data_IF_101432055089
#
_entry.id   IF_101432055089
#
_cell.length_a   1.000
_cell.length_b   1.000
_cell.length_c   1.000
_cell.angle_alpha   90.00
_cell.angle_beta   90.00
_cell.angle_gamma   90.00
#
_symmetry.space_group_name_H-M   'P 1'
#
loop_
_entity.id
_entity.type
_entity.pdbx_description
1 polymer ?
#
# COMPACT_ATOMS: atom_id res chain seq x y z
N UNK A 1 -0.02 1.72 0.27
CA UNK A 1 1.24 1.68 0.97
C UNK A 1 0.87 2.02 2.70
N UNK A 2 0.82 1.51 3.71
CA UNK A 2 0.20 1.80 4.77
C UNK A 2 1.20 2.24 5.95
N UNK A 3 1.12 3.67 5.73
CA UNK A 3 1.84 4.08 6.98
C UNK A 3 1.19 4.15 8.38
N UNK A 4 1.56 2.96 8.75
CA UNK A 4 1.40 2.63 9.96
C UNK A 4 2.52 3.40 10.99
N UNK A 5 2.18 3.93 11.71
CA UNK A 5 3.29 4.45 13.25
C UNK A 5 3.69 3.73 14.00
N UNK A 6 4.97 4.21 13.95
CA UNK A 6 5.61 3.22 14.86
C UNK A 6 5.16 2.81 16.02
N UNK A 7 4.90 1.03 16.25
CA UNK A 7 4.26 1.12 17.19
C UNK A 7 5.71 0.35 18.34
N UNK A 8 5.79 1.96 18.95
CA UNK A 8 6.64 1.50 20.35
C UNK A 8 5.85 0.71 21.67
N UNK A 9 6.52 -0.31 21.83
CA UNK A 9 5.96 -0.79 23.36
C UNK A 9 5.90 0.21 24.21
N UNK A 10 4.96 0.86 24.46
CA UNK A 10 4.73 1.30 25.99
C UNK A 10 4.85 -0.37 26.78
N UNK A 11 6.28 0.21 27.66
CA UNK A 11 6.15 -1.53 28.52
C UNK A 11 5.01 -1.59 29.41
N UNK A 12 4.65 -2.29 28.95
CA UNK A 12 3.28 -3.14 30.17
C UNK A 12 3.91 -4.76 29.99
N UNK A 13 4.99 -4.97 30.98
CA UNK A 13 4.92 -6.04 31.19
C UNK A 13 5.35 -7.30 29.77
N UNK A 14 6.87 -7.98 29.80
CA UNK A 14 7.08 -9.19 29.06
C UNK A 14 6.52 -9.98 29.45
N UNK A 15 5.62 -10.06 28.05
CA UNK A 15 5.27 -10.98 26.97
C UNK A 15 6.38 -12.00 26.46
N UNK A 16 7.35 -13.17 26.89
CA UNK A 16 8.44 -13.95 26.30
C UNK A 16 7.58 -14.43 25.53
N UNK A 17 7.55 -14.14 23.91
CA UNK A 17 6.84 -14.90 22.90
C UNK A 17 7.78 -15.98 22.70
N UNK A 18 7.67 -17.67 23.81
CA UNK A 18 8.59 -18.28 23.57
C UNK A 18 8.02 -19.43 22.39
N UNK A 19 9.14 -18.88 20.77
CA UNK A 19 9.00 -19.92 19.78
C UNK A 19 9.74 -21.24 20.27
N UNK A 20 9.12 -22.22 20.48
CA UNK A 20 9.83 -23.65 20.23
C UNK A 20 9.98 -23.75 19.04
N UNK A 21 11.31 -23.89 18.93
CA UNK A 21 12.10 -24.88 17.55
C UNK A 21 12.04 -26.25 18.59
N UNK A 22 11.55 -27.00 17.46
CA UNK A 22 11.58 -28.38 17.68
C UNK A 22 12.18 -28.80 16.11
N UNK A 23 13.87 -29.60 16.69
CA UNK A 23 14.62 -29.41 15.18
C UNK A 23 13.93 -31.24 14.81
N UNK A 24 13.32 -30.82 13.80
CA UNK A 24 14.12 -32.72 12.96
C UNK A 24 14.59 -32.59 12.21
N UNK A 25 16.20 -33.70 12.52
CA UNK A 25 16.78 -34.01 11.65
C UNK A 25 16.43 -34.93 10.98
N UNK A 26 17.15 -35.20 9.51
CA UNK A 26 17.55 -35.68 8.36
C UNK A 26 18.80 -35.28 7.67
N UNK A 27 19.69 -36.10 7.66
CA UNK A 27 20.90 -36.78 7.22
C UNK A 27 20.50 -36.97 5.66
N UNK A 28 21.09 -35.74 4.99
CA UNK A 28 20.74 -36.31 3.27
C UNK A 28 21.68 -35.59 2.69
N UNK A 29 22.88 -36.05 1.95
CA UNK A 29 23.63 -35.36 1.32
C UNK A 29 23.08 -34.85 -0.18
N UNK A 30 23.84 -33.98 -0.45
CA UNK A 30 23.22 -32.94 -1.65
C UNK A 30 23.69 -31.73 -1.93
N UNK A 31 24.56 -31.02 -2.88
CA UNK A 31 24.68 -29.70 -3.04
C UNK A 31 23.54 -28.77 -3.94
N UNK A 32 23.45 -27.78 -3.28
CA UNK A 32 22.66 -26.51 -4.02
C UNK A 32 21.55 -26.54 -2.50
N UNK A 33 22.52 -24.95 -2.37
CA UNK A 33 21.86 -24.03 -1.04
C UNK A 33 20.50 -23.11 -1.69
N UNK A 34 19.46 -24.08 -1.96
CA UNK A 34 18.62 -23.43 -1.84
C UNK A 34 17.70 -23.02 -0.12
N UNK A 35 17.84 -21.69 -0.15
CA UNK A 35 17.76 -21.18 1.19
C UNK A 35 15.98 -22.00 1.56
N UNK A 36 15.89 -22.99 1.90
CA UNK A 36 14.27 -23.27 2.22
C UNK A 36 13.64 -21.98 3.08
N UNK A 37 12.48 -21.31 2.92
CA UNK A 37 11.48 -20.40 3.81
C UNK A 37 11.04 -21.73 4.42
N UNK A 38 11.42 -21.14 5.44
CA UNK A 38 10.93 -22.13 6.80
C UNK A 38 9.32 -21.34 6.76
N UNK A 39 8.41 -22.59 6.99
CA UNK A 39 6.87 -21.87 6.68
C UNK A 39 6.92 -21.49 8.62
N UNK A 40 6.60 -20.15 8.21
CA UNK A 40 6.20 -20.07 9.69
C UNK A 40 4.44 -19.84 10.14
N UNK A 41 4.39 -20.87 10.57
CA UNK A 41 3.00 -20.51 11.36
C UNK A 41 2.40 -19.05 12.27
N UNK A 42 1.66 -18.13 11.40
CA UNK A 42 1.70 -17.07 12.51
C UNK A 42 0.47 -16.95 13.17
N UNK A 43 0.39 -16.26 14.30
CA UNK A 43 -0.70 -16.57 15.11
C UNK A 43 -2.00 -15.33 15.14
N UNK A 44 -2.92 -16.61 14.52
CA UNK A 44 -4.05 -15.39 14.38
C UNK A 44 -5.35 -15.20 15.78
N UNK A 45 -5.78 -13.88 15.13
CA UNK A 45 -6.67 -12.83 16.39
C UNK A 45 -7.71 -14.30 16.27
N UNK A 46 -8.44 -13.59 17.47
CA UNK A 46 -9.47 -14.78 18.09
C UNK A 46 -11.03 -13.92 17.18
N UNK A 47 -10.97 -12.85 16.47
CA UNK A 47 -12.01 -12.42 15.79
C UNK A 47 -11.56 -12.44 14.29
N UNK A 48 -12.67 -13.15 13.21
CA UNK A 48 -12.22 -12.60 12.08
C UNK A 48 -12.12 -11.33 11.63
N UNK A 49 -12.95 -10.38 12.34
CA UNK A 49 -12.44 -8.41 11.94
C UNK A 49 -12.00 -7.87 13.41
N UNK A 50 -10.86 -7.22 13.62
CA UNK A 50 -10.18 -5.95 14.58
C UNK A 50 -11.44 -5.50 14.66
N UNK A 51 -11.17 -5.38 16.35
CA UNK A 51 -12.58 -4.82 16.63
C UNK A 51 -13.09 -3.67 16.85
N UNK A 52 -12.67 -2.58 16.01
CA UNK A 52 -12.66 -1.15 14.90
C UNK A 52 -13.63 -1.59 13.59
N UNK A 53 -13.52 -3.00 13.42
CA UNK A 53 -13.94 -2.74 11.96
C UNK A 53 -15.81 -2.99 12.89
N UNK A 54 -16.53 -2.92 11.23
CA UNK A 54 -17.38 -2.78 11.29
C UNK A 54 -18.66 -2.13 11.89
N UNK A 55 -19.90 -2.56 12.77
CA UNK A 55 -20.68 -1.87 13.57
C UNK A 55 -20.78 -2.46 14.97
N UNK A 56 -19.35 -2.69 15.59
CA UNK A 56 -19.13 -2.43 16.27
C UNK A 56 -19.46 -1.28 17.31
N UNK A 57 -19.65 -0.69 18.89
CA UNK A 57 -19.84 0.19 19.58
C UNK A 57 -18.55 0.95 19.15
N UNK A 58 -17.73 0.63 19.70
CA UNK A 58 -16.10 0.93 19.37
C UNK A 58 -15.74 1.44 17.53
N UNK A 59 -15.98 0.96 16.69
CA UNK A 59 -15.89 1.65 15.33
C UNK A 59 -17.17 2.04 15.00
N UNK A 60 -18.39 2.27 15.49
CA UNK A 60 -19.42 3.94 15.72
C UNK A 60 -18.65 4.96 16.34
N UNK A 61 -18.09 4.52 17.92
CA UNK A 61 -17.36 5.69 18.05
C UNK A 61 -16.16 6.49 17.40
N UNK A 62 -15.53 5.77 16.81
CA UNK A 62 -14.19 5.87 16.12
C UNK A 62 -14.86 6.78 14.67
N UNK A 63 -16.12 5.82 14.07
CA UNK A 63 -16.54 6.82 13.25
C UNK A 63 -17.03 8.39 13.60
N UNK A 64 -17.85 8.33 14.41
CA UNK A 64 -18.40 9.71 15.44
C UNK A 64 -16.90 10.79 15.34
N UNK A 65 -16.23 10.12 16.05
CA UNK A 65 -15.21 11.17 16.22
C UNK A 65 -14.23 11.38 14.36
N UNK A 66 -14.18 10.59 13.91
CA UNK A 66 -13.52 11.03 12.54
C UNK A 66 -14.30 12.28 11.62
N UNK A 67 -15.77 11.56 11.61
CA UNK A 67 -16.93 12.38 10.59
C UNK A 67 -17.15 13.59 11.58
N UNK A 68 -16.68 13.14 13.38
CA UNK A 68 -16.59 15.09 13.61
C UNK A 68 -15.46 16.18 13.34
N UNK A 69 -15.10 16.53 11.81
CA UNK A 69 -14.24 17.13 11.88
C UNK A 69 -13.64 17.76 12.83
N UNK A 70 -13.96 19.09 13.81
CA UNK A 70 -13.32 19.99 15.11
C UNK A 70 -12.40 19.10 15.98
N UNK A 71 -13.52 17.52 16.48
CA UNK A 71 -12.79 16.71 17.46
C UNK A 71 -11.50 15.93 16.67
N UNK A 72 -11.88 15.37 15.65
CA UNK A 72 -10.67 14.92 14.54
C UNK A 72 -9.25 15.96 14.33
N UNK A 73 -9.75 17.01 14.26
CA UNK A 73 -8.52 18.20 13.86
C UNK A 73 -7.61 17.95 15.81
N UNK A 74 -8.30 18.29 16.54
CA UNK A 74 -7.78 18.44 18.11
C UNK A 74 -6.98 16.96 18.63
N UNK A 75 -7.85 15.92 17.84
CA UNK A 75 -7.04 14.40 17.99
C UNK A 75 -5.87 14.30 16.97
N UNK A 76 -6.04 14.97 16.13
CA UNK A 76 -4.33 14.99 15.55
C UNK A 76 -3.36 16.12 16.28
N UNK A 77 -3.84 16.93 16.78
CA UNK A 77 -2.81 17.76 17.32
C UNK A 77 -2.31 16.85 18.18
N UNK A 78 -3.26 16.64 19.23
CA UNK A 78 -3.07 15.32 20.23
C UNK A 78 -2.06 14.45 19.72
N UNK A 79 -2.34 13.74 19.34
CA UNK A 79 -1.85 12.10 18.53
C UNK A 79 -0.07 12.89 18.16
N UNK A 80 -0.02 14.02 17.54
CA UNK A 80 1.06 15.34 17.36
C UNK A 80 2.25 15.12 18.30
N UNK A 81 1.63 16.09 19.28
CA UNK A 81 1.95 16.43 20.59
C UNK A 81 2.64 15.21 21.13
N UNK A 82 1.64 13.94 21.07
CA UNK A 82 2.57 12.38 21.35
C UNK A 82 3.57 12.06 20.72
N UNK A 83 3.48 12.28 19.85
CA UNK A 83 4.29 11.50 18.90
C UNK A 83 5.70 12.35 19.16
N UNK A 84 5.33 14.36 18.83
CA UNK A 84 6.84 14.95 19.04
C UNK A 84 7.21 14.82 20.82
N UNK A 85 6.62 14.78 21.75
CA UNK A 85 6.75 14.25 23.15
C UNK A 85 7.28 13.44 23.27
N UNK A 86 6.94 12.19 22.13
CA UNK A 86 7.59 10.85 22.32
C UNK A 86 8.93 10.82 22.21
N UNK A 87 9.13 11.63 20.23
CA UNK A 87 10.46 11.30 20.00
C UNK A 87 11.70 12.36 20.73
N UNK A 88 11.11 13.31 21.08
CA UNK A 88 12.13 14.15 22.15
C UNK A 88 12.45 13.66 23.08
N UNK A 89 11.86 12.91 23.98
CA UNK A 89 12.18 12.29 25.19
C UNK A 89 13.04 10.67 24.38
N UNK A 90 13.37 10.74 23.44
CA UNK A 90 14.40 9.65 22.46
C UNK A 90 15.26 10.37 22.14
N UNK A 91 15.50 11.62 22.75
CA UNK A 91 16.62 12.59 22.29
C UNK A 91 16.80 12.70 20.17
N UNK A 92 15.35 12.68 19.98
CA UNK A 92 15.08 12.88 18.33
C UNK A 92 15.03 14.53 18.29
N UNK A 93 15.61 15.67 18.27
CA UNK A 93 15.29 16.92 18.41
C UNK A 93 14.17 17.35 17.01
N UNK A 94 13.12 16.90 17.34
CA UNK A 94 12.21 16.77 16.10
C UNK A 94 11.84 18.54 15.58
N UNK A 95 11.68 19.53 16.72
CA UNK A 95 10.99 20.92 16.62
C UNK A 95 12.28 21.49 15.64
N UNK A 96 13.55 20.97 15.99
CA UNK A 96 14.33 21.62 15.67
C UNK A 96 14.96 21.05 13.75
N UNK A 97 14.74 20.03 13.81
CA UNK A 97 14.74 19.18 12.77
C UNK A 97 13.62 19.64 11.75
N UNK A 98 12.49 19.94 12.05
CA UNK A 98 11.33 20.68 11.30
C UNK A 98 11.62 21.78 11.27
N UNK A 99 12.36 22.89 12.07
CA UNK A 99 12.91 24.09 11.43
C UNK A 99 14.21 24.02 10.46
N UNK A 100 14.58 23.12 10.48
CA UNK A 100 15.74 22.98 9.63
C UNK A 100 15.34 22.70 8.46
N UNK A 101 14.35 21.78 7.92
CA UNK A 101 14.27 21.17 7.15
C UNK A 101 13.16 22.37 6.31
N UNK A 102 12.46 22.50 7.29
CA UNK A 102 11.44 24.33 6.10
C UNK A 102 12.11 25.26 5.52
N UNK A 103 13.46 25.16 6.52
CA UNK A 103 14.56 26.58 5.81
C UNK A 103 15.24 25.62 4.48
N UNK A 104 15.16 24.63 4.74
CA UNK A 104 16.50 24.23 3.93
C UNK A 104 16.03 24.50 2.57
N UNK A 105 17.13 24.74 1.63
CA UNK A 105 16.98 24.74 0.04
C UNK A 105 15.88 23.76 -0.29
N UNK A 106 16.80 22.64 -0.02
CA UNK A 106 15.68 21.06 -0.82
C UNK A 106 14.25 21.48 -0.75
N UNK A 107 13.78 22.03 0.86
CA UNK A 107 12.55 22.31 0.73
C UNK A 107 11.88 23.31 -0.25
N UNK A 108 12.78 24.49 -0.17
CA UNK A 108 12.44 25.70 -1.12
C UNK A 108 12.17 25.15 -2.62
N UNK A 109 13.08 23.78 -3.08
CA UNK A 109 13.28 24.04 -4.47
C UNK A 109 12.24 22.52 -4.80
N UNK A 110 12.01 21.58 -3.86
CA UNK A 110 10.31 20.44 -3.52
C UNK A 110 9.25 21.82 -4.21
N UNK A 111 9.49 23.04 -3.36
CA UNK A 111 8.14 24.20 -3.64
C UNK A 111 8.33 24.67 -4.55
N UNK A 112 9.61 25.01 -5.20
CA UNK A 112 9.06 24.96 -6.60
C UNK A 112 9.21 23.78 -7.89
N UNK A 113 9.26 22.68 -7.62
CA UNK A 113 8.95 21.52 -8.18
C UNK A 113 7.38 21.18 -8.17
N UNK A 114 7.30 21.33 -7.28
CA UNK A 114 5.77 20.83 -6.96
C UNK A 114 4.43 22.20 -7.34
N UNK A 115 4.77 23.41 -7.30
CA UNK A 115 4.69 24.88 -8.04
C UNK A 115 5.38 24.62 -9.32
N UNK A 116 5.38 24.41 -10.30
CA UNK A 116 5.63 24.80 -11.91
C UNK A 116 4.41 25.30 -11.63
N UNK A 117 4.32 26.43 -12.57
CA UNK A 117 3.30 27.07 -13.36
C UNK A 117 3.03 26.04 -14.46
N UNK A 118 2.32 24.65 -14.29
CA UNK A 118 1.70 23.92 -14.82
C UNK A 118 0.44 24.94 -15.85
N UNK A 119 0.95 25.41 -16.83
CA UNK A 119 0.30 25.96 -18.11
C UNK A 119 -0.58 24.36 -18.12
N UNK A 120 -1.56 24.13 -17.49
CA UNK A 120 -2.42 22.88 -17.75
C UNK A 120 -3.33 24.02 -19.18
N UNK A 121 -3.28 23.20 -19.98
CA UNK A 121 -4.17 24.15 -21.24
C UNK A 121 -5.62 24.17 -20.35
N UNK A 122 -6.18 25.99 -20.58
CA UNK A 122 -7.36 26.34 -19.66
C UNK A 122 -8.77 25.43 -20.53
N UNK A 123 -8.67 24.43 -20.11
CA UNK A 123 -10.18 23.62 -20.03
C UNK A 123 -11.15 24.25 -18.91
N UNK A 124 -11.65 25.72 -19.42
CA UNK A 124 -12.74 25.53 -18.55
C UNK A 124 -14.13 24.74 -18.99
N UNK A 125 -14.10 23.86 -18.27
CA UNK A 125 -14.94 22.65 -18.27
C UNK A 125 -16.00 23.69 -16.82
N UNK A 126 -16.92 24.47 -17.31
CA UNK A 126 -17.70 24.79 -16.42
C UNK A 126 -19.07 23.46 -16.13
N UNK A 127 -18.56 22.94 -14.78
CA UNK A 127 -19.50 22.20 -14.21
C UNK A 127 -21.04 22.77 -13.69
N UNK A 128 -21.46 22.00 -15.05
CA UNK A 128 -23.00 22.08 -14.17
C UNK A 128 -23.23 21.71 -12.84
N UNK A 129 -23.26 22.40 -11.95
CA UNK A 129 -23.65 21.92 -10.23
C UNK A 129 -24.98 21.09 -10.58
N UNK A 130 -24.33 19.75 -10.52
CA UNK A 130 -25.74 18.82 -10.48
C UNK A 130 -25.35 18.51 -8.97
N UNK A 131 -27.31 18.88 -8.41
CA UNK A 131 -27.14 18.85 -7.13
C UNK A 131 -26.96 17.35 -6.53
N UNK A 132 -25.62 17.53 -6.00
CA UNK A 132 -25.27 16.50 -4.94
C UNK A 132 -25.63 17.32 -3.23
N UNK A 133 -26.80 16.18 -3.25
CA UNK A 133 -27.65 16.33 -1.56
C UNK A 133 -26.23 16.23 -0.77
N UNK A 134 -25.74 17.25 -0.25
CA UNK A 134 -25.25 17.40 1.06
C UNK A 134 -25.66 16.91 1.79
N UNK A 135 -24.42 15.66 2.77
CA UNK A 135 -24.70 15.24 4.02
C UNK A 135 -25.68 16.63 4.97
N UNK A 136 -26.61 16.28 5.49
CA UNK A 136 -27.10 17.35 6.30
C UNK A 136 -26.55 17.93 7.52
N UNK A 137 -25.13 17.15 7.79
CA UNK A 137 -24.45 17.82 8.87
C UNK A 137 -23.68 19.11 8.39
N UNK A 138 -22.74 18.79 6.87
CA UNK A 138 -22.22 19.83 6.15
C UNK A 138 -23.20 21.14 6.04
N UNK A 139 -24.39 20.86 7.20
CA UNK A 139 -25.03 22.37 7.24
C UNK A 139 -24.06 23.82 8.11
N UNK A 140 -24.81 24.47 7.91
CA UNK A 140 -23.47 26.15 8.61
C UNK A 140 -24.04 25.93 9.55
N UNK A 141 -23.58 24.99 10.53
CA UNK A 141 -23.41 25.02 12.00
C UNK A 141 -22.24 25.95 12.39
N UNK A 142 -21.83 27.16 13.63
CA UNK A 142 -20.58 27.37 14.06
C UNK A 142 -19.40 26.97 13.77
N UNK A 143 -19.98 25.65 14.60
CA UNK A 143 -18.82 24.87 14.88
C UNK A 143 -18.22 24.25 13.27
N UNK A 144 -19.07 23.92 12.33
CA UNK A 144 -18.60 23.59 11.09
C UNK A 144 -18.18 24.66 10.07
N UNK A 145 -18.24 26.05 10.68
CA UNK A 145 -17.13 27.08 9.90
C UNK A 145 -16.46 27.28 10.52
N UNK A 146 -15.81 26.82 12.31
CA UNK A 146 -14.62 26.74 12.74
C UNK A 146 -13.82 25.78 12.11
N UNK A 147 -14.08 24.67 12.12
CA UNK A 147 -13.57 23.89 11.29
C UNK A 147 -13.26 24.35 9.86
N UNK A 148 -13.74 24.13 9.05
CA UNK A 148 -13.50 24.52 7.72
C UNK A 148 -12.57 25.67 7.30
N UNK A 149 -12.94 26.32 8.75
CA UNK A 149 -11.70 27.94 8.77
C UNK A 149 -9.85 27.01 8.74
N UNK A 150 -10.32 26.28 9.36
CA UNK A 150 -9.01 25.70 10.51
C UNK A 150 -8.17 24.65 9.09
N UNK A 151 -9.52 24.06 8.52
CA UNK A 151 -9.15 23.41 7.20
C UNK A 151 -8.28 23.84 6.29
N UNK A 152 -9.29 24.93 5.98
CA UNK A 152 -8.68 26.05 4.89
C UNK A 152 -7.61 26.57 5.18
N UNK A 153 -7.15 26.34 6.16
CA UNK A 153 -5.76 27.09 6.31
C UNK A 153 -4.66 26.17 6.08
N UNK A 154 -4.48 26.23 4.59
CA UNK A 154 -3.31 25.04 3.98
C UNK A 154 -2.05 25.26 4.55
N UNK A 155 -1.59 26.45 5.15
CA UNK A 155 -0.07 26.12 5.93
C UNK A 155 -0.06 25.19 6.58
N UNK A 156 -1.09 25.69 7.89
CA UNK A 156 -1.33 24.79 8.98
C UNK A 156 -1.44 23.02 8.88
N UNK A 157 -2.25 22.83 7.78
CA UNK A 157 -2.34 21.79 7.50
C UNK A 157 -1.25 21.16 6.56
N UNK A 158 -0.67 21.49 5.91
CA UNK A 158 0.59 21.49 5.64
C UNK A 158 2.01 21.23 6.47
N UNK A 159 2.22 21.76 7.32
CA UNK A 159 2.50 21.83 8.47
C UNK A 159 2.92 20.32 9.34
N UNK A 160 1.55 19.68 9.29
CA UNK A 160 1.40 18.77 10.49
C UNK A 160 1.48 17.61 9.34
N UNK A 161 1.06 18.11 8.17
CA UNK A 161 1.59 17.03 6.66
C UNK A 161 3.03 16.37 6.82
N UNK A 162 3.98 17.18 6.91
CA UNK A 162 5.32 17.05 7.01
C UNK A 162 6.13 17.18 8.09
N UNK A 163 5.73 17.46 8.90
CA UNK A 163 5.94 16.89 10.64
C UNK A 163 5.52 15.22 10.87
N UNK A 164 4.49 14.65 10.42
CA UNK A 164 4.33 13.04 10.13
C UNK A 164 5.16 12.78 9.49
N UNK A 165 5.02 12.81 8.22
CA UNK A 165 5.91 12.20 7.15
C UNK A 165 8.25 13.03 7.49
N UNK A 166 7.92 13.10 8.07
CA UNK A 166 9.52 13.82 8.73
C UNK A 166 9.73 12.40 9.85
N UNK A 167 8.69 12.51 10.80
CA UNK A 167 9.09 10.91 11.54
C UNK A 167 9.47 9.60 11.02
N UNK A 168 8.22 9.50 9.89
CA UNK A 168 8.00 8.51 9.11
C UNK A 168 9.59 8.17 8.70
N UNK A 169 9.94 9.22 8.00
CA UNK A 169 11.38 9.30 7.04
C UNK A 169 12.30 8.86 8.17
N UNK A 170 12.60 9.62 9.22
CA UNK A 170 13.09 9.64 10.07
C UNK A 170 13.52 8.35 10.79
N UNK A 171 12.60 7.83 11.14
CA UNK A 171 12.07 6.16 11.58
C UNK A 171 12.78 5.00 10.79
N UNK A 172 12.58 5.38 9.22
CA UNK A 172 13.35 4.65 8.50
C UNK A 172 14.27 4.21 8.32
N UNK A 173 15.18 5.11 8.40
CA UNK A 173 16.39 5.88 8.07
C UNK A 173 17.09 5.30 9.19
N UNK A 174 16.73 5.16 10.75
CA UNK A 174 17.58 4.78 12.01
C UNK A 174 17.23 3.42 11.62
N UNK A 175 16.60 2.68 10.62
CA UNK A 175 17.08 1.70 10.47
C UNK A 175 17.66 1.02 9.24
N UNK A 176 18.40 2.24 8.53
CA UNK A 176 19.38 1.73 7.59
C UNK A 176 18.50 1.72 6.12
N UNK A 177 17.17 2.48 6.36
CA UNK A 177 16.65 3.11 4.89
C UNK A 177 17.31 3.77 4.44
N UNK A 178 17.63 3.98 3.65
CA UNK A 178 18.46 5.62 3.08
C UNK A 178 17.09 6.42 2.07
N UNK A 179 15.99 6.74 2.65
CA UNK A 179 14.81 7.12 2.70
C UNK A 179 15.45 8.34 1.64
N UNK A 180 16.03 9.53 2.13
CA UNK A 180 15.63 10.66 1.52
C UNK A 180 17.00 10.38 0.76
N UNK A 181 17.64 9.56 0.31
CA UNK A 181 18.54 9.63 -0.55
C UNK A 181 18.11 8.96 -1.89
N UNK A 182 17.41 7.68 -1.67
CA UNK A 182 16.30 7.41 -2.40
C UNK A 182 15.61 8.06 -3.18
N UNK A 183 14.85 8.91 -2.46
CA UNK A 183 14.37 10.34 -2.80
C UNK A 183 14.85 10.93 -3.82
N UNK A 184 15.71 11.35 -3.43
CA UNK A 184 16.85 12.34 -4.31
C UNK A 184 17.18 11.72 -5.65
N UNK A 185 17.61 10.59 -5.37
CA UNK A 185 18.29 9.94 -6.57
C UNK A 185 17.19 9.75 -8.07
N UNK A 186 16.02 9.79 -7.45
CA UNK A 186 14.70 9.59 -8.32
C UNK A 186 14.04 10.69 -8.81
N UNK A 187 14.09 11.91 -7.91
CA UNK A 187 13.91 13.36 -8.66
C UNK A 187 14.80 14.11 -8.77
N UNK A 188 16.34 13.96 -9.14
CA UNK A 188 17.50 14.28 -9.80
C UNK A 188 17.82 13.61 -10.86
N UNK A 189 17.28 12.40 -11.41
CA UNK A 189 17.11 11.99 -12.62
C UNK A 189 16.12 11.58 -13.69
N UNK A 190 16.70 11.23 -14.75
CA UNK A 190 15.90 11.55 -15.78
C UNK A 190 14.58 10.82 -15.99
N UNK A 191 14.40 10.13 -14.87
CA UNK A 191 13.37 9.42 -14.97
C UNK A 191 11.55 10.54 -15.62
N UNK A 192 11.77 11.56 -15.43
CA UNK A 192 10.85 12.43 -16.45
C UNK A 192 10.98 11.99 -17.75
N UNK A 193 11.28 11.58 -18.42
CA UNK A 193 11.50 10.99 -20.14
C UNK A 193 10.98 9.66 -20.49
N UNK A 194 10.50 9.19 -19.03
CA UNK A 194 9.84 7.69 -18.89
C UNK A 194 8.37 8.04 -19.30
N UNK A 195 7.87 9.23 -18.65
CA UNK A 195 6.65 9.70 -18.45
C UNK A 195 5.59 9.84 -19.34
N UNK A 196 6.52 10.68 -20.79
CA UNK A 196 5.90 10.63 -21.95
C UNK A 196 5.13 9.20 -22.81
N UNK A 197 6.50 8.29 -22.30
CA UNK A 197 6.18 6.93 -22.97
C UNK A 197 5.57 6.15 -22.88
N UNK A 198 5.21 6.51 -20.96
CA UNK A 198 4.23 5.23 -20.14
C UNK A 198 2.73 5.90 -20.15
N UNK A 199 2.36 7.07 -20.55
CA UNK A 199 1.47 7.85 -19.64
C UNK A 199 0.77 7.47 -21.06
N UNK A 200 -0.79 7.47 -20.91
CA UNK A 200 -1.83 6.85 -21.47
C UNK A 200 -2.60 8.53 -21.50
N UNK A 201 -2.59 9.75 -22.37
CA UNK A 201 -3.64 10.69 -22.12
C UNK A 201 -5.18 10.47 -22.26
N UNK A 202 -5.66 9.69 -22.52
CA UNK A 202 -6.65 9.64 -22.81
C UNK A 202 -7.12 8.82 -21.69
N UNK A 203 -6.48 8.55 -20.92
CA UNK A 203 -7.26 7.75 -19.32
C UNK A 203 -7.74 8.58 -18.86
N UNK A 204 -9.40 8.33 -17.71
CA UNK A 204 -10.59 8.56 -17.15
C UNK A 204 -10.05 8.65 -15.48
N UNK A 205 -9.52 8.93 -14.78
CA UNK A 205 -9.04 8.98 -13.44
C UNK A 205 -10.82 8.83 -12.96
N UNK A 206 -10.85 7.47 -12.31
CA UNK A 206 -11.91 7.26 -11.49
C UNK A 206 -12.05 8.51 -9.88
N UNK A 207 -13.09 9.23 -9.16
CA UNK A 207 -12.72 9.71 -8.32
C UNK A 207 -12.14 9.89 -7.07
N UNK A 208 -12.22 8.24 -6.83
CA UNK A 208 -11.96 8.04 -5.59
C UNK A 208 -10.37 8.01 -5.82
N UNK A 209 -9.41 8.08 -6.65
CA UNK A 209 -8.52 7.75 -7.27
C UNK A 209 -7.86 9.04 -7.23
N UNK A 210 -8.66 10.08 -6.70
CA UNK A 210 -8.31 11.70 -7.03
C UNK A 210 -7.88 12.36 -5.81
N UNK A 211 -8.38 11.59 -4.86
CA UNK A 211 -8.24 11.57 -3.06
C UNK A 211 -6.78 12.36 -2.41
N UNK A 212 -6.67 12.88 -1.65
CA UNK A 212 -5.39 12.98 -1.03
C UNK A 212 -4.97 11.44 -0.60
N UNK A 213 -4.01 10.70 -0.69
CA UNK A 213 -3.30 9.81 -0.19
C UNK A 213 -2.26 9.70 0.26
N UNK A 214 -1.64 8.88 1.52
CA UNK A 214 -0.63 8.67 2.08
C UNK A 214 0.00 9.94 2.67
N UNK A 215 -0.86 11.14 2.74
CA UNK A 215 -0.39 12.17 3.28
C UNK A 215 0.15 13.31 2.24
N UNK A 216 0.00 12.77 0.68
CA UNK A 216 0.59 13.33 -0.49
C UNK A 216 -1.12 13.85 -1.04
N UNK A 217 -0.66 15.52 -1.52
CA UNK A 217 -2.10 15.88 -1.81
C UNK A 217 -2.82 15.76 -3.13
N UNK A 218 -2.15 15.36 -3.77
CA UNK A 218 -2.20 15.07 -5.23
C UNK A 218 -2.46 13.73 -5.38
N UNK A 219 -2.45 12.87 -3.45
CA UNK A 219 -2.19 11.03 -3.72
C UNK A 219 -1.32 10.71 -4.68
N UNK A 220 -1.68 9.42 -4.83
CA UNK A 220 -0.74 9.03 -6.10
C UNK A 220 -0.12 9.48 -6.88
N UNK A 221 -0.37 10.75 -7.17
CA UNK A 221 -0.25 11.51 -8.88
C UNK A 221 0.44 12.20 -8.78
N UNK A 222 1.35 11.78 -8.17
CA UNK A 222 2.79 12.72 -7.75
C UNK A 222 4.10 12.35 -7.64
N UNK A 223 5.19 12.79 -8.60
CA UNK A 223 6.73 12.48 -8.27
C UNK A 223 7.07 12.05 -7.67
N UNK A 224 6.74 12.70 -6.18
CA UNK A 224 7.03 12.92 -4.71
C UNK A 224 6.55 11.35 -4.65
N UNK A 225 5.39 10.94 -4.38
CA UNK A 225 4.98 9.91 -3.99
C UNK A 225 5.53 8.41 -4.94
N UNK A 226 5.74 9.11 -6.04
CA UNK A 226 6.52 7.67 -7.03
C UNK A 226 8.29 7.42 -6.28
N UNK A 227 8.80 8.61 -5.93
CA UNK A 227 9.80 8.90 -5.52
C UNK A 227 10.09 7.84 -4.18
N UNK A 228 9.54 8.19 -3.18
CA UNK A 228 9.14 7.68 -1.81
C UNK A 228 8.60 5.70 -1.96
N UNK A 229 7.75 5.59 -2.66
CA UNK A 229 6.98 4.45 -2.76
C UNK A 229 8.23 3.16 -2.44
N UNK A 230 9.07 2.85 -3.06
CA UNK A 230 9.86 2.04 -2.50
C UNK A 230 10.20 2.02 -0.96
N UNK A 231 10.98 3.15 -0.84
CA UNK A 231 11.42 3.02 0.58
C UNK A 231 10.57 3.19 1.46
N UNK A 232 8.93 3.24 1.16
CA UNK A 232 7.94 3.30 2.46
C UNK A 232 7.83 1.37 2.01
N UNK A 233 7.39 0.87 0.94
CA UNK A 233 7.63 -0.73 0.74
C UNK A 233 8.63 -1.37 1.65
N UNK A 234 9.79 -0.85 1.57
CA UNK A 234 10.90 -1.50 2.60
C UNK A 234 10.48 -0.94 3.85
N UNK A 235 10.20 0.41 4.52
CA UNK A 235 9.63 0.53 5.39
C UNK A 235 8.24 -0.25 6.41
N UNK A 236 8.09 -0.68 5.20
CA UNK A 236 6.64 -1.37 5.31
C UNK A 236 7.16 -3.22 5.78
N UNK A 237 8.05 -3.57 5.28
CA UNK A 237 8.84 -5.14 5.10
C UNK A 237 9.23 -5.06 6.74
N UNK A 238 10.20 -3.91 6.64
CA UNK A 238 11.00 -3.93 8.36
C UNK A 238 9.72 -3.80 9.45
N UNK A 239 8.94 -3.15 9.15
CA UNK A 239 7.62 -3.44 10.55
C UNK A 239 6.97 -4.69 10.58
N UNK A 240 6.87 -5.33 9.91
CA UNK A 240 6.34 -6.75 9.64
C UNK A 240 6.94 -7.48 10.03
N UNK A 241 8.30 -7.80 9.80
CA UNK A 241 9.17 -8.77 10.12
C UNK A 241 10.41 -7.74 10.75
N UNK A 242 10.23 -7.18 12.08
CA UNK A 242 10.61 -6.53 13.25
C UNK A 242 11.78 -7.29 13.51
N UNK A 243 11.50 -9.05 13.77
CA UNK A 243 13.04 -9.69 13.90
C UNK A 243 13.98 -9.86 12.90
N UNK A 244 13.91 -9.10 11.71
CA UNK A 244 14.70 -10.13 10.42
C UNK A 244 16.01 -9.33 10.97
N UNK A 245 17.36 -9.76 10.01
CA UNK A 245 18.21 -9.12 10.82
C UNK A 245 19.18 -8.28 9.57
N UNK A 246 18.23 -8.45 8.62
CA UNK A 246 18.32 -7.12 7.38
C UNK A 246 17.05 -6.87 6.75
N UNK A 247 17.24 -5.91 6.24
CA UNK A 247 15.98 -5.47 5.23
C UNK A 247 15.81 -6.39 4.25
N UNK A 248 17.27 -7.31 3.73
CA UNK A 248 16.95 -7.95 2.46
C UNK A 248 16.18 -9.46 3.06
N UNK A 249 16.53 -9.88 4.21
CA UNK A 249 15.94 -10.79 4.98
C UNK A 249 14.30 -10.58 4.80
N UNK A 250 13.82 -9.31 5.64
CA UNK A 250 12.30 -9.07 5.50
C UNK A 250 11.68 -9.02 4.50
N UNK A 251 12.07 -8.50 3.47
CA UNK A 251 11.48 -8.42 2.30
C UNK A 251 11.79 -10.19 1.51
N UNK A 252 12.45 -11.05 1.59
CA UNK A 252 12.61 -12.41 1.04
C UNK A 252 11.43 -12.89 2.08
N UNK A 253 10.89 -12.95 3.15
CA UNK A 253 10.36 -13.78 3.88
C UNK A 253 8.99 -13.24 3.62
N UNK A 254 8.82 -11.91 3.45
CA UNK A 254 7.27 -11.30 3.33
C UNK A 254 6.71 -11.76 1.85
N UNK A 255 7.93 -11.09 0.64
CA UNK A 255 7.88 -12.02 -0.57
C UNK A 255 8.01 -13.41 -0.77
N UNK A 256 8.54 -13.85 -0.14
CA UNK A 256 9.18 -15.31 -0.24
C UNK A 256 7.76 -16.13 -0.35
N UNK A 257 7.20 -15.82 1.08
CA UNK A 257 6.10 -16.28 1.30
C UNK A 257 4.85 -16.41 0.42
N UNK A 258 4.99 -15.50 0.05
CA UNK A 258 3.61 -14.69 -0.59
C UNK A 258 3.52 -15.43 -2.16
N UNK A 259 4.88 -15.52 -2.62
CA UNK A 259 4.75 -16.19 -3.96
C UNK A 259 5.04 -17.97 -3.60
N UNK A 260 5.55 -18.13 -2.62
CA UNK A 260 5.56 -19.86 -2.37
C UNK A 260 3.90 -19.92 -2.27
N UNK A 261 2.72 -19.08 -1.51
CA UNK A 261 1.29 -19.60 -1.70
C UNK A 261 0.76 -19.12 -3.35
N UNK A 262 1.35 -18.48 -3.96
CA UNK A 262 0.60 -18.68 -5.18
C UNK A 262 1.11 -19.91 -6.01
N UNK A 263 2.40 -19.96 -6.02
CA UNK A 263 3.21 -20.76 -6.81
C UNK A 263 2.39 -22.71 -6.27
N UNK A 264 2.38 -22.87 -4.79
CA UNK A 264 1.92 -23.91 -4.01
C UNK A 264 -0.42 -23.71 -4.85
N UNK A 265 -0.52 -22.98 -4.50
CA UNK A 265 -2.29 -22.71 -5.29
C UNK A 265 -2.25 -23.48 -6.73
N UNK A 266 -1.61 -22.44 -7.70
CA UNK A 266 -1.10 -22.80 -9.13
C UNK A 266 -0.98 -24.30 -9.34
N UNK A 267 0.14 -24.93 -8.65
CA UNK A 267 0.39 -26.24 -9.17
C UNK A 267 -0.38 -27.49 -8.46
N UNK A 268 -1.16 -26.75 -7.50
CA UNK A 268 -2.60 -27.44 -6.63
C UNK A 268 -3.86 -27.51 -7.70
N UNK A 269 -4.23 -26.79 -8.12
CA UNK A 269 -5.33 -26.25 -9.03
C UNK A 269 -5.04 -25.88 -10.59
N UNK A 270 -4.45 -25.76 -11.15
CA UNK A 270 -4.39 -25.02 -12.47
C UNK A 270 -4.52 -26.14 -13.66
N UNK A 271 -4.34 -27.32 -12.94
CA UNK A 271 -4.00 -28.48 -13.80
C UNK A 271 -2.78 -28.28 -15.28
N UNK A 272 -2.00 -26.77 -14.98
CA UNK A 272 -0.89 -26.93 -15.75
C UNK A 272 0.00 -26.37 -15.12
N UNK A 273 1.12 -26.69 -14.51
CA UNK A 273 2.31 -25.97 -13.58
C UNK A 273 3.23 -24.56 -14.10
N UNK A 274 3.10 -24.47 -15.50
CA UNK A 274 3.86 -23.57 -16.12
C UNK A 274 2.68 -22.05 -15.91
N UNK A 275 3.60 -20.84 -15.44
CA UNK A 275 3.30 -19.75 -15.73
C UNK A 275 3.81 -18.79 -16.39
N UNK A 276 3.35 -18.57 -17.79
CA UNK A 276 3.32 -17.80 -18.51
C UNK A 276 3.51 -16.17 -18.97
N UNK A 277 2.48 -16.15 -18.24
CA UNK A 277 1.70 -14.50 -19.20
C UNK A 277 1.03 -14.15 -17.56
N UNK A 278 1.95 -13.06 -16.61
CA UNK A 278 1.62 -12.76 -15.42
C UNK A 278 1.24 -11.40 -15.69
N UNK A 279 0.01 -10.83 -14.99
CA UNK A 279 -0.22 -9.10 -14.48
C UNK A 279 -0.26 -9.19 -13.24
N UNK A 280 0.22 -8.20 -13.10
CA UNK A 280 0.46 -7.40 -11.68
C UNK A 280 0.00 -5.89 -11.70
N UNK A 281 -1.48 -6.52 -10.72
CA UNK A 281 -2.37 -4.87 -11.09
C UNK A 281 -2.11 -4.04 -9.63
N UNK A 282 -1.96 -2.92 -9.96
CA UNK A 282 -1.67 -1.51 -8.84
C UNK A 282 -0.11 -2.24 -8.43
N UNK A 283 0.56 -2.01 -9.96
CA UNK A 283 1.87 -2.63 -9.61
C UNK A 283 2.64 -1.41 -9.09
N UNK A 284 2.40 -0.21 -8.83
CA UNK A 284 3.51 1.08 -8.13
C UNK A 284 4.58 1.52 -8.66
N UNK A 285 5.51 1.14 -7.85
CA UNK A 285 7.20 1.00 -8.81
C UNK A 285 7.55 -0.15 -8.78
N UNK A 286 6.64 -1.03 -9.17
CA UNK A 286 6.74 -2.27 -10.27
C UNK A 286 8.13 -2.95 -8.52
N UNK A 287 8.17 -2.83 -7.27
CA UNK A 287 8.67 -3.77 -6.53
C UNK A 287 8.27 -5.46 -6.73
N UNK A 288 6.82 -5.44 -6.50
CA UNK A 288 6.32 -6.97 -6.55
C UNK A 288 5.94 -7.57 -8.29
N UNK A 289 6.05 -6.76 -8.90
CA UNK A 289 6.34 -6.72 -10.31
C UNK A 289 7.68 -7.70 -10.56
N UNK A 290 8.22 -7.14 -9.78
CA UNK A 290 10.32 -7.17 -10.38
C UNK A 290 10.49 -8.92 -9.30
N UNK A 291 9.70 -9.18 -7.86
CA UNK A 291 9.91 -10.31 -7.57
C UNK A 291 9.06 -11.01 -8.08
N UNK A 292 7.83 -11.19 -8.93
CA UNK A 292 7.18 -12.00 -9.66
C UNK A 292 8.08 -12.57 -11.25
N UNK A 293 8.39 -11.58 -11.50
CA UNK A 293 9.58 -12.08 -12.19
C UNK A 293 10.88 -12.20 -12.56
N UNK A 294 11.20 -12.74 -11.13
CA UNK A 294 12.78 -13.29 -10.65
C UNK A 294 12.09 -14.26 -10.55
N UNK A 295 11.16 -15.05 -9.67
CA UNK A 295 10.38 -16.01 -9.48
C UNK A 295 9.99 -16.76 -10.48
N UNK A 296 9.66 -16.43 -12.00
CA UNK A 296 8.98 -16.92 -13.15
C UNK A 296 10.13 -16.10 -14.11
N UNK A 297 11.08 -16.59 -14.08
CA UNK A 297 12.12 -15.83 -15.00
C UNK A 297 11.54 -16.48 -16.96
N UNK A 298 10.66 -17.45 -17.23
CA UNK A 298 10.50 -17.76 -18.54
C UNK A 298 9.18 -17.11 -18.72
N UNK A 299 8.73 -16.36 -17.95
CA UNK A 299 6.97 -15.70 -17.70
C UNK A 299 7.10 -14.61 -18.37
N UNK A 300 6.20 -14.15 -19.31
CA UNK A 300 6.42 -12.42 -19.37
C UNK A 300 5.21 -11.59 -19.03
N UNK A 301 5.62 -10.76 -17.65
CA UNK A 301 5.23 -9.89 -16.74
C UNK A 301 4.77 -8.75 -17.27
N UNK A 302 3.80 -8.21 -16.80
CA UNK A 302 3.12 -7.22 -17.60
C UNK A 302 2.93 -6.28 -15.98
N UNK A 303 2.94 -5.39 -15.75
CA UNK A 303 2.56 -4.18 -14.37
C UNK A 303 1.69 -3.04 -14.95
N UNK A 304 0.38 -3.62 -14.26
CA UNK A 304 -0.47 -1.98 -14.43
C UNK A 304 -0.59 -1.57 -13.33
N UNK A 305 -0.86 0.18 -13.06
CA UNK A 305 -1.06 0.80 -12.72
C UNK A 305 -1.77 2.18 -13.12
N UNK A 306 -2.35 2.81 -12.38
CA UNK A 306 -3.17 4.03 -12.35
C UNK A 306 -2.28 5.23 -12.86
N UNK A 307 -1.40 5.78 -11.62
CA UNK A 307 -0.11 6.25 -11.98
C UNK A 307 0.81 6.24 -12.73
N UNK A 308 1.01 7.38 -13.83
CA UNK A 308 1.55 7.04 -14.58
C UNK A 308 3.15 7.30 -14.39
N UNK A 309 3.39 7.87 -12.91
CA UNK A 309 4.65 8.63 -12.37
C UNK A 309 5.37 7.12 -11.66
N UNK A 310 4.58 6.32 -11.19
CA UNK A 310 4.82 4.82 -10.04
C UNK A 310 5.46 4.31 -11.61
N UNK A 311 4.97 4.13 -12.27
CA UNK A 311 4.90 3.42 -13.68
C UNK A 311 6.96 4.03 -14.56
N UNK A 312 6.51 5.40 -14.21
CA UNK A 312 7.47 5.86 -14.60
C UNK A 312 9.01 5.80 -14.10
N UNK A 313 9.13 5.82 -13.04
CA UNK A 313 9.73 5.17 -11.59
C UNK A 313 10.29 3.81 -12.04
N UNK A 314 9.35 2.77 -12.14
CA UNK A 314 9.15 1.58 -12.67
C UNK A 314 9.79 1.02 -13.64
N UNK A 315 9.28 1.75 -14.87
CA UNK A 315 10.64 1.52 -16.01
C UNK A 315 12.17 2.06 -15.82
N UNK A 316 12.26 3.49 -15.44
CA UNK A 316 13.58 3.97 -14.51
C UNK A 316 14.04 2.88 -14.52
N UNK A 317 13.74 2.27 -13.05
CA UNK A 317 14.14 1.03 -12.15
C UNK A 317 14.67 0.08 -13.07
N UNK A 318 14.12 -0.71 -13.85
CA UNK A 318 14.13 -1.64 -14.27
C UNK A 318 15.10 -1.57 -15.82
N UNK A 319 15.61 -0.09 -16.11
CA UNK A 319 16.50 0.29 -17.50
C UNK A 319 18.15 0.15 -16.60
N UNK A 320 18.15 -0.03 -15.24
CA UNK A 320 19.08 0.32 -14.27
C UNK A 320 19.68 -1.23 -13.63
N UNK A 321 18.60 -2.31 -14.14
CA UNK A 321 18.83 -3.73 -13.61
C UNK A 321 19.41 -4.01 -14.58
N UNK A 322 20.43 -5.25 -14.62
CA UNK A 322 20.64 -6.44 -15.34
C UNK A 322 19.53 -6.64 -16.27
N UNK A 323 19.59 -6.92 -17.90
CA UNK A 323 18.58 -7.07 -18.50
C UNK A 323 18.17 -8.68 -18.47
N UNK A 324 16.54 -8.34 -18.07
CA UNK A 324 15.61 -9.45 -17.90
C UNK A 324 15.75 -10.22 -19.44
N UNK A 325 15.44 -11.44 -19.56
CA UNK A 325 15.30 -12.25 -20.81
C UNK A 325 14.09 -11.81 -21.29
N UNK A 326 12.99 -12.20 -20.36
CA UNK A 326 11.63 -11.05 -20.65
C UNK A 326 11.36 -10.14 -19.85
N UNK A 327 11.53 -8.70 -20.73
CA UNK A 327 11.45 -7.65 -20.53
C UNK A 327 10.05 -7.52 -19.35
N UNK A 328 9.80 -6.70 -18.59
CA UNK A 328 9.12 -6.37 -17.77
C UNK A 328 7.85 -4.77 -18.74
N UNK A 329 6.73 -5.71 -19.30
CA UNK A 329 5.40 -4.71 -19.99
C UNK A 329 5.27 -4.03 -18.69
N UNK A 330 5.01 -2.45 -19.08
CA UNK A 330 4.30 -1.30 -18.37
C UNK A 330 3.25 -0.88 -18.75
N UNK A 331 2.02 -0.60 -18.35
CA UNK A 331 0.76 -0.39 -19.04
C UNK A 331 0.59 0.60 -17.79
N UNK A 332 -0.19 1.51 -18.39
CA UNK A 332 -1.22 2.90 -18.06
C UNK A 332 -2.14 2.53 -18.04
N UNK A 333 -3.49 2.04 -17.16
CA UNK A 333 -4.64 1.88 -17.17
C UNK A 333 -5.22 1.41 -16.15
N UNK A 334 -6.82 1.96 -16.07
CA UNK A 334 -7.65 1.15 -15.16
C UNK A 334 -8.16 -0.32 -14.76
N UNK A 335 -7.09 -0.39 -13.75
CA UNK A 335 -7.33 -1.98 -13.07
C UNK A 335 -8.87 -2.81 -13.38
N UNK A 336 -9.70 -1.79 -13.04
CA UNK A 336 -11.62 -2.49 -12.94
C UNK A 336 -11.70 -2.74 -14.78
N UNK A 337 -11.27 -1.98 -15.64
CA UNK A 337 -11.48 -2.39 -16.83
C UNK A 337 -10.12 -1.91 -17.58
N UNK A 338 -9.41 -2.73 -17.74
CA UNK A 338 -8.05 -3.48 -18.53
C UNK A 338 -7.89 -2.63 -19.62
N UNK A 339 -8.68 -2.92 -20.58
CA UNK A 339 -8.62 -2.59 -21.86
C UNK A 339 -7.73 -4.24 -22.67
N UNK A 340 -7.60 -4.94 -21.77
CA UNK A 340 -6.51 -6.11 -22.09
C UNK A 340 -7.52 -7.69 -22.41
N UNK A 341 -6.64 -8.47 -23.57
CA UNK A 341 -8.02 -9.28 -23.72
C UNK A 341 -8.04 -10.64 -22.29
N UNK A 342 -9.50 -11.08 -22.80
CA UNK A 342 -10.23 -11.98 -21.92
C UNK A 342 -8.98 -13.53 -22.41
N UNK A 343 -9.27 -14.21 -21.35
CA UNK A 343 -8.38 -15.81 -20.99
C UNK A 343 -6.58 -15.08 -21.35
N UNK A 344 -5.84 -14.25 -21.43
CA UNK A 344 -5.05 -13.91 -21.81
C UNK A 344 -3.59 -14.18 -20.47
N UNK A 345 -4.25 -14.59 -19.80
CA UNK A 345 -3.10 -14.64 -18.27
C UNK A 345 -2.90 -15.78 -17.37
N UNK A 346 -2.27 -16.65 -17.09
CA UNK A 346 -2.33 -17.58 -16.32
C UNK A 346 -2.37 -17.21 -14.57
N UNK A 347 -1.75 -16.02 -14.24
CA UNK A 347 -1.61 -15.46 -13.02
C UNK A 347 -1.96 -14.00 -13.13
N UNK A 348 -2.99 -13.19 -12.26
CA UNK A 348 -3.43 -12.03 -12.07
C UNK A 348 -2.46 -11.73 -10.55
N UNK A 349 -2.13 -11.03 -10.73
CA UNK A 349 -1.74 -10.68 -8.89
C UNK A 349 -2.25 -9.23 -8.30
N UNK A 350 -2.67 -8.63 -7.20
CA UNK A 350 -2.81 -7.62 -6.55
C UNK A 350 -2.45 -7.70 -5.21
N UNK A 351 -0.95 -6.62 -5.29
CA UNK A 351 -0.21 -6.64 -3.95
C UNK A 351 -0.30 -5.35 -3.31
N UNK A 352 -1.01 -5.23 -2.16
CA UNK A 352 -0.94 -4.26 -1.31
C UNK A 352 -1.61 -2.96 -2.06
N UNK A 353 -3.03 -3.12 -2.40
CA UNK A 353 -3.78 -2.55 -3.37
C UNK A 353 -5.36 -2.44 -3.01
N UNK A 354 -5.67 -3.22 -2.20
CA UNK A 354 -7.03 -3.26 -2.39
C UNK A 354 -8.06 -2.61 -1.23
N UNK A 355 -6.81 -2.49 0.49
CA UNK A 355 -7.12 -1.67 0.98
C UNK A 355 -6.71 0.09 0.68
N UNK A 356 -6.95 0.26 -0.72
CA UNK A 356 -6.81 1.86 -1.19
C UNK A 356 -7.98 1.81 -2.21
N UNK A 357 -9.10 0.96 -2.34
CA UNK A 357 -9.88 0.65 -3.10
C UNK A 357 -11.14 0.65 -1.82
N UNK A 358 -12.53 1.80 -2.86
CA UNK A 358 -13.41 1.38 -2.33
C UNK A 358 -14.03 0.05 -2.75
N UNK A 359 -15.09 -0.52 -1.99
CA UNK A 359 -15.92 -1.70 -2.02
C UNK A 359 -15.88 -2.03 -3.37
N UNK A 360 -17.10 -1.20 -3.91
CA UNK A 360 -17.22 -1.08 -5.36
C UNK A 360 -15.85 -1.36 -6.55
N UNK A 361 -15.22 -0.73 -6.55
CA UNK A 361 -13.76 -0.90 -7.22
C UNK A 361 -12.74 -2.41 -6.93
N UNK A 362 -12.76 -2.70 -5.67
CA UNK A 362 -12.26 -3.90 -5.47
C UNK A 362 -13.27 -5.66 -6.49
N UNK A 363 -14.61 -5.26 -6.05
CA UNK A 363 -15.68 -6.29 -6.39
C UNK A 363 -15.46 -5.98 -8.04
N UNK A 364 -14.90 -4.78 -8.30
CA UNK A 364 -14.70 -5.02 -10.35
C UNK A 364 -13.95 -5.43 -10.74
N UNK A 365 -12.04 -5.02 -9.38
CA UNK A 365 -11.05 -5.43 -9.93
C UNK A 365 -10.97 -7.30 -10.25
N UNK A 366 -11.77 -7.67 -9.10
CA UNK A 366 -12.19 -8.95 -8.75
C UNK A 366 -12.67 -9.65 -10.35
N UNK A 367 -14.08 -8.97 -10.86
CA UNK A 367 -14.45 -9.61 -12.10
C UNK A 367 -14.10 -9.50 -13.18
N UNK A 368 -12.31 -8.35 -13.03
CA UNK A 368 -11.40 -7.94 -14.39
C UNK A 368 -10.87 -8.87 -14.09
N UNK A 369 -10.11 -9.25 -13.30
CA UNK A 369 -9.30 -10.71 -13.02
C UNK A 369 -10.01 -11.93 -13.10
N UNK A 370 -10.83 -12.16 -13.38
CA UNK A 370 -11.74 -13.43 -13.71
C UNK A 370 -11.56 -13.12 -15.23
N UNK A 371 -12.30 -12.04 -16.25
CA UNK A 371 -12.29 -12.34 -17.50
C UNK A 371 -10.99 -12.20 -17.99
N UNK A 372 -9.85 -11.84 -17.19
CA UNK A 372 -8.59 -11.69 -17.74
C UNK A 372 -7.41 -13.20 -17.81
N UNK A 373 -7.93 -13.85 -16.73
CA UNK A 373 -7.40 -15.21 -16.04
C UNK A 373 -7.88 -16.74 -17.46
N UNK A 374 -7.10 -16.89 -18.12
CA UNK A 374 -7.30 -18.23 -18.75
C UNK A 374 -8.55 -19.68 -17.83
N UNK A 375 -9.05 -20.32 -17.95
CA UNK A 375 -9.08 -21.49 -17.48
C UNK A 375 -8.32 -22.01 -16.56
N UNK A 376 -8.67 -22.06 -15.60
CA UNK A 376 -7.24 -22.77 -14.68
C UNK A 376 -6.31 -22.04 -14.21
N UNK A 377 -6.21 -20.68 -14.42
CA UNK A 377 -6.00 -19.93 -14.06
C UNK A 377 -5.88 -18.89 -12.96
N UNK A 378 -4.71 -18.62 -12.03
CA UNK A 378 -4.86 -18.35 -10.41
C UNK A 378 -4.57 -16.81 -10.48
N UNK A 379 -5.81 -16.34 -9.60
CA UNK A 379 -5.37 -15.14 -9.26
C UNK A 379 -4.91 -15.24 -7.61
N UNK A 380 -4.28 -14.45 -7.67
CA UNK A 380 -3.36 -13.87 -5.82
C UNK A 380 -3.72 -12.77 -5.58
N UNK A 381 -4.49 -12.11 -4.38
CA UNK A 381 -4.33 -11.02 -3.89
C UNK A 381 -3.72 -10.64 -2.33
N UNK A 382 -2.79 -10.14 -2.25
CA UNK A 382 -2.02 -10.08 -0.71
C UNK A 382 -2.36 -8.57 -0.38
N UNK A 383 -2.87 -8.78 1.12
CA UNK A 383 -3.10 -7.45 1.60
C UNK A 383 -3.20 -7.68 3.07
N UNK A 384 -3.14 -6.31 3.85
CA UNK A 384 -3.40 -6.81 5.62
C UNK A 384 -5.01 -7.47 5.99
N UNK A 385 -4.05 -8.60 6.38
CA UNK A 385 -5.45 -9.87 7.30
C UNK A 385 -6.33 -8.87 8.27
N UNK A 386 -7.66 -9.16 8.05
CA UNK A 386 -8.54 -8.98 9.07
C UNK A 386 -8.15 -9.62 10.24
N UNK A 387 -7.54 -10.66 10.23
CA UNK A 387 -7.06 -11.79 11.21
C UNK A 387 -5.88 -11.57 12.20
N UNK A 388 -5.40 -10.57 11.75
CA UNK A 388 -3.95 -10.29 12.39
C UNK A 388 -4.33 -10.10 13.55
N UNK A 389 -3.50 -10.28 14.44
CA UNK A 389 -3.13 -9.92 16.10
C UNK A 389 -3.06 -8.20 16.30
N UNK A 390 -2.07 -8.70 15.19
CA UNK A 390 -1.74 -6.44 15.82
C UNK A 390 -2.45 -5.61 15.10
N UNK A 391 -3.59 -6.26 14.02
CA UNK A 391 -4.48 -5.34 13.41
C UNK A 391 -5.30 -4.90 14.69
N UNK A 392 -6.00 -6.31 15.01
CA UNK A 392 -6.46 -6.63 16.08
C UNK A 392 -6.46 -5.57 17.28
N UNK A 393 -5.47 -5.95 17.78
CA UNK A 393 -5.02 -4.92 18.86
C UNK A 393 -4.76 -3.72 18.78
N UNK A 394 -4.82 -2.55 17.47
CA UNK A 394 -4.30 -1.58 17.26
C UNK A 394 -5.32 -0.93 18.16
N UNK A 395 -4.60 0.40 18.45
CA UNK A 395 -5.45 1.14 19.75
C UNK A 395 -6.37 2.23 18.61
N UNK A 396 -7.56 2.61 19.19
CA UNK A 396 -8.37 3.75 18.60
C UNK A 396 -7.33 4.53 17.81
N UNK A 397 -6.86 5.43 18.45
CA UNK A 397 -5.98 6.30 17.95
C UNK A 397 -5.19 5.80 16.91
N UNK A 398 -4.19 4.41 16.72
CA UNK A 398 -3.56 4.39 16.00
C UNK A 398 -4.34 4.18 14.38
N UNK A 399 -5.28 3.42 14.81
CA UNK A 399 -6.40 3.21 13.77
C UNK A 399 -7.07 4.27 12.91
N UNK A 400 -6.93 5.70 14.22
CA UNK A 400 -7.54 7.08 13.28
C UNK A 400 -6.52 7.13 12.67
N UNK A 401 -5.54 7.45 12.67
CA UNK A 401 -4.32 7.90 11.79
C UNK A 401 -3.97 7.18 10.70
N UNK A 402 -4.41 6.14 10.45
CA UNK A 402 -4.55 5.04 9.28
C UNK A 402 -5.21 5.37 8.41
N UNK A 403 -6.18 5.84 8.97
CA UNK A 403 -7.61 5.76 7.91
C UNK A 403 -7.73 7.28 8.09
N UNK A 404 -6.70 8.24 8.70
CA UNK A 404 -6.37 8.95 7.75
C UNK A 404 -5.91 9.59 6.61
N UNK A 405 -5.21 8.36 6.51
CA UNK A 405 -4.26 8.26 4.73
C UNK A 405 -4.73 7.67 4.14
N UNK A 406 -5.71 6.70 4.79
CA UNK A 406 -6.43 5.82 3.71
C UNK A 406 -7.68 5.75 3.90
N UNK A 407 -8.94 6.47 2.99
CA UNK A 407 -9.83 6.35 3.66
C UNK A 407 -10.60 5.52 3.52
N UNK A 408 -10.83 4.48 2.19
CA UNK A 408 -11.01 3.42 1.64
C UNK A 408 -11.00 1.99 2.84
N UNK A 409 -9.83 2.67 3.76
CA UNK A 409 -9.69 1.13 4.58
C UNK A 409 -10.51 0.34 5.43
N UNK A 410 -11.64 1.17 5.98
CA UNK A 410 -12.91 0.40 7.20
C UNK A 410 -13.75 -0.77 5.64
N UNK A 411 -13.59 0.44 4.21
CA UNK A 411 -14.34 -0.51 3.31
C UNK A 411 -14.09 -2.02 3.10
N UNK A 412 -12.81 -2.14 2.85
CA UNK A 412 -11.63 -3.22 2.40
C UNK A 412 -11.80 -4.22 3.95
N UNK A 413 -12.04 -3.75 5.02
CA UNK A 413 -11.92 -4.73 6.17
C UNK A 413 -13.50 -5.15 6.28
N UNK A 414 -14.49 -4.61 5.85
CA UNK A 414 -15.61 -4.91 6.12
C UNK A 414 -15.90 -5.83 4.94
N UNK A 415 -15.03 -5.73 3.84
CA UNK A 415 -14.99 -6.76 2.32
C UNK A 415 -15.27 -8.28 2.53
N UNK A 416 -15.68 -9.18 2.66
CA UNK A 416 -15.66 -10.65 2.60
C UNK A 416 -14.92 -10.90 0.78
N UNK A 417 -13.55 -10.63 1.21
CA UNK A 417 -12.80 -11.04 -0.23
C UNK A 417 -13.12 -12.41 -0.76
N UNK A 418 -13.14 -13.56 0.11
CA UNK A 418 -13.50 -14.76 -0.27
C UNK A 418 -14.92 -14.81 -0.98
N UNK A 419 -15.90 -14.44 -0.02
CA UNK A 419 -16.97 -14.37 -0.56
C UNK A 419 -17.56 -13.44 -2.12
N UNK A 420 -16.72 -12.47 -2.05
CA UNK A 420 -16.55 -11.63 -3.66
C UNK A 420 -15.73 -12.66 -4.02
N UNK A 421 -14.91 -13.21 -4.38
CA UNK A 421 -13.95 -14.31 -5.41
C UNK A 421 -15.09 -15.22 -5.40
N UNK A 422 -15.81 -16.01 -4.99
CA UNK A 422 -16.97 -16.76 -5.16
C UNK A 422 -18.12 -16.42 -5.84
N UNK A 423 -18.68 -15.49 -5.79
CA UNK A 423 -19.72 -14.53 -6.45
C UNK A 423 -18.81 -14.04 -7.94
N UNK A 424 -18.01 -13.69 -8.30
CA UNK A 424 -17.21 -13.63 -9.52
C UNK A 424 -16.90 -14.90 -10.30
N UNK A 425 -17.02 -16.10 -9.89
CA UNK A 425 -16.98 -17.33 -10.13
C UNK A 425 -15.92 -18.23 -9.86
N UNK A 426 -15.07 -17.75 -9.44
CA UNK A 426 -13.62 -18.46 -8.71
C UNK A 426 -14.28 -19.40 -7.37
N UNK A 427 -12.93 -20.59 -7.97
CA UNK A 427 -13.41 -21.62 -7.39
C UNK A 427 -12.18 -21.90 -6.25
N UNK A 428 -11.65 -22.93 -5.46
CA UNK A 428 -10.99 -23.70 -4.26
C UNK A 428 -10.39 -21.90 -4.11
N UNK A 429 -10.85 -21.00 -3.18
CA UNK A 429 -10.89 -20.13 -3.02
C UNK A 429 -10.09 -20.43 -1.54
N UNK A 430 -8.45 -20.36 -0.92
CA UNK A 430 -7.95 -20.21 0.11
C UNK A 430 -7.15 -19.24 0.54
N UNK A 431 -6.86 -18.44 1.79
CA UNK A 431 -6.57 -17.67 2.59
C UNK A 431 -5.36 -18.08 3.27
N UNK A 432 -4.19 -17.77 3.30
CA UNK A 432 -3.09 -17.99 4.52
C UNK A 432 -2.39 -16.76 4.50
N UNK A 433 -2.06 -16.26 5.80
CA UNK A 433 -1.43 -15.74 6.56
C UNK A 433 -0.16 -15.98 6.32
N UNK A 434 0.49 -15.09 5.15
CA UNK A 434 1.88 -14.72 4.77
C UNK A 434 3.34 -13.87 5.45
N UNK A 435 2.49 -12.98 6.27
CA UNK A 435 3.47 -12.35 7.45
C UNK A 435 2.27 -12.30 8.49
N UNK A 436 2.92 -11.76 9.99
CA UNK A 436 2.10 -11.67 10.84
C UNK A 436 0.78 -10.45 10.90
N UNK A 437 0.98 -9.58 9.51
CA UNK A 437 0.16 -8.56 9.08
C UNK A 437 -0.68 -8.73 8.28
N UNK A 438 -0.44 -9.46 7.14
CA UNK A 438 -0.51 -9.81 5.95
C UNK A 438 -1.21 -11.29 5.39
N UNK A 439 -2.28 -11.51 4.75
CA UNK A 439 -2.82 -12.76 3.88
C UNK A 439 -2.64 -12.59 2.29
N UNK A 440 -2.76 -13.82 2.01
CA UNK A 440 -2.88 -14.24 0.45
C UNK A 440 -3.79 -14.91 0.10
N UNK A 441 -4.58 -14.40 -0.55
CA UNK A 441 -6.10 -14.86 -1.16
C UNK A 441 -5.89 -15.25 -2.59
N UNK A 442 -5.66 -16.70 -2.55
CA UNK A 442 -5.86 -17.08 -3.81
C UNK A 442 -6.78 -18.14 -4.19
N UNK A 443 -7.17 -17.88 -5.47
CA UNK A 443 -8.74 -18.36 -6.19
C UNK A 443 -8.24 -18.85 -7.79
N UNK A 444 -8.97 -20.05 -8.34
CA UNK A 444 -8.59 -20.76 -9.59
C UNK A 444 -10.14 -19.88 -10.66
N UNK A 445 -9.54 -19.84 -11.63
CA UNK A 445 -10.85 -19.96 -12.80
C UNK A 445 -11.43 -21.51 -13.09
N UNK A 446 -12.94 -22.10 -13.00
CA UNK A 446 -12.71 -22.98 -13.38
C UNK A 446 -12.08 -23.39 -14.99
N UNK A 447 -12.23 -24.96 -14.75
CA UNK A 447 -11.90 -25.53 -16.08
C UNK A 447 -12.55 -25.41 -17.36
#
# INVERSE_FOLDING_TARGET
MALCAPTHNLSLSSVKSHARRRPRSRKGYGTGMVAMAASYEYEEGQLERPKWAGQTPLSRLVRTIISFKPLYSLLKLGARNVLISTAEKKNIPWREMTKEILESDVYKELERIQNPSLVYPDSSYEYEEGQLERPKWAGQTPLSRLVRTIISFKPLYSLLKLGARNVLISTAEKKNIPWREMTKEILESDVYKELERIQNPSLVYPDYYLNPFHAYDEGNLSWLAAAEAEAATMSMARRAIPDASSLDEANEIIRGNWLQAIEQHHLQYSGNSTIRDILDVGCSVGVSTGYLADKFPSAKVTGLDLSPYFLAVAQFKEKKRSPRKNPIIWIHAIGEDTGLLSNSFDLVSMAYVLHECPEKAIVNLVKEAFRLLRPGGTVALTDNSPKSKILQELSPVLFTLMKSTEPFLDEYYLNDLEATLREAGFVNVHTILTDPRHRTVTATVPH
#
